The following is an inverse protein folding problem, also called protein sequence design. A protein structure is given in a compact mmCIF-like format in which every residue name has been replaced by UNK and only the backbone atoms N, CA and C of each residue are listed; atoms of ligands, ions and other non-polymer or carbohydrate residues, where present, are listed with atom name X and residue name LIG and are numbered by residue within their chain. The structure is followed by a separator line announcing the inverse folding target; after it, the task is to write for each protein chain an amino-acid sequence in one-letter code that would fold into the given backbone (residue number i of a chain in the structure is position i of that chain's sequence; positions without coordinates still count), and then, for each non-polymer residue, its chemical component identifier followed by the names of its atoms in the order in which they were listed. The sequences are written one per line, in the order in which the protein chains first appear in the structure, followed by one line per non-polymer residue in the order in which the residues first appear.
data_IF_152855351224
#
_entry.id   IF_152855351224
#
_cell.length_a   1.000
_cell.length_b   1.000
_cell.length_c   1.000
_cell.angle_alpha   90.00
_cell.angle_beta   90.00
_cell.angle_gamma   90.00
#
_symmetry.space_group_name_H-M   'P 1'
#
loop_
_entity.id
_entity.type
_entity.pdbx_description
1 polymer ?
#
# COMPACT_ATOMS: atom_id res chain seq x y z
N UNK A 1 -0.66 -6.39 -8.28
CA UNK A 1 -0.75 -5.29 -7.79
C UNK A 1 -2.43 -5.44 -8.60
N UNK A 2 -3.51 -4.94 -7.66
CA UNK A 2 -4.76 -4.58 -7.93
C UNK A 2 -5.18 -2.55 -7.97
N UNK A 3 -6.55 -2.56 -8.73
CA UNK A 3 -6.52 -1.58 -9.16
C UNK A 3 -5.88 -0.80 -9.88
N UNK A 4 -6.58 0.60 -10.16
CA UNK A 4 -5.41 1.58 -11.20
C UNK A 4 -5.26 3.11 -9.44
N UNK A 5 -4.40 3.05 -9.17
CA UNK A 5 -4.07 4.14 -8.44
C UNK A 5 -2.70 5.29 -8.53
N UNK A 6 -2.67 7.05 -8.82
CA UNK A 6 -1.18 7.70 -9.07
C UNK A 6 -1.00 8.10 -7.70
N UNK A 7 0.14 8.69 -7.81
CA UNK A 7 1.02 9.48 -7.36
C UNK A 7 -0.08 10.18 -5.75
N UNK A 8 0.41 10.24 -4.72
CA UNK A 8 -0.24 10.49 -4.04
C UNK A 8 -1.55 9.91 -3.31
N UNK A 9 -1.68 8.82 -4.35
CA UNK A 9 -3.28 8.06 -3.65
C UNK A 9 -2.85 7.22 -2.35
N UNK A 10 -3.87 6.85 -1.30
CA UNK A 10 -3.77 5.88 -0.63
C UNK A 10 -4.38 4.90 -0.76
N UNK A 11 -3.51 3.64 -0.34
CA UNK A 11 -3.66 2.40 -1.57
C UNK A 11 -3.54 1.40 0.36
N UNK A 12 -4.28 0.23 0.19
CA UNK A 12 -4.07 -0.67 0.68
C UNK A 12 -2.94 -1.74 0.99
N UNK A 13 -1.92 -1.53 1.23
CA UNK A 13 -0.96 -2.75 1.48
C UNK A 13 -1.59 -4.20 2.54
N UNK A 14 -1.69 -5.62 1.57
CA UNK A 14 -1.84 -6.72 1.91
C UNK A 14 -0.96 -7.92 2.25
N UNK A 15 -0.93 -8.91 3.10
CA UNK A 15 -0.47 -9.70 2.85
C UNK A 15 -0.70 -11.12 1.40
N UNK A 16 0.57 -11.05 0.71
CA UNK A 16 0.04 -11.57 -0.91
C UNK A 16 -0.39 -13.13 -0.56
N UNK A 17 -0.43 -13.89 0.43
CA UNK A 17 -1.22 -14.99 0.32
C UNK A 17 -2.25 -15.26 1.42
N UNK A 18 -2.52 -14.80 2.50
CA UNK A 18 -3.71 -14.62 3.31
C UNK A 18 -4.76 -13.31 2.65
N UNK A 19 -3.90 -12.38 2.28
CA UNK A 19 -5.07 -11.62 1.47
C UNK A 19 -5.60 -10.65 2.36
N UNK A 20 -4.45 -10.82 3.97
CA UNK A 20 -5.07 -10.33 5.51
C UNK A 20 -4.73 -8.17 4.76
N UNK A 21 -5.47 -7.39 5.45
CA UNK A 21 -4.65 -6.14 4.81
C UNK A 21 -4.01 -5.83 6.53
N UNK A 22 -2.69 -5.35 6.24
CA UNK A 22 -1.35 -5.47 6.93
C UNK A 22 -1.58 -3.51 7.29
N UNK A 23 -2.26 -2.61 6.83
CA UNK A 23 -2.23 -1.26 6.94
C UNK A 23 -2.39 -0.60 5.27
N UNK A 24 -2.45 0.49 5.37
CA UNK A 24 -2.66 2.08 4.37
C UNK A 24 -1.85 2.80 4.26
N UNK A 25 -1.41 3.37 3.38
CA UNK A 25 -0.43 4.19 2.93
C UNK A 25 -0.56 4.68 1.76
N UNK A 26 -0.31 6.16 1.77
CA UNK A 26 0.18 6.82 0.54
C UNK A 26 1.34 6.83 -0.22
N UNK A 27 1.06 6.17 -1.47
CA UNK A 27 1.94 6.08 -2.33
C UNK A 27 2.88 7.08 -3.07
N UNK A 28 4.18 7.22 -3.36
CA UNK A 28 5.00 7.73 -4.11
C UNK A 28 5.26 7.43 -5.43
N UNK A 29 4.58 6.76 -5.99
CA UNK A 29 4.42 6.20 -7.47
C UNK A 29 2.98 5.76 -7.31
N UNK A 30 2.61 6.05 -8.99
CA UNK A 30 1.40 5.41 -9.63
C UNK A 30 1.53 4.32 -10.21
N UNK A 31 0.76 3.23 -9.91
CA UNK A 31 0.68 1.97 -10.56
C UNK A 31 1.92 1.77 -11.61
N UNK A 32 1.87 2.38 -12.88
CA UNK A 32 2.39 2.27 -14.48
C UNK A 32 3.59 2.72 -13.98
N UNK A 33 4.24 3.25 -13.20
CA UNK A 33 5.60 3.46 -13.13
C UNK A 33 5.82 2.97 -12.07
N UNK A 34 5.44 2.34 -10.98
CA UNK A 34 5.96 0.77 -10.20
C UNK A 34 5.87 -0.41 -11.05
N UNK A 35 5.01 -0.75 -12.23
CA UNK A 35 5.23 -1.78 -12.87
C UNK A 35 6.37 -1.59 -13.33
N UNK A 36 6.99 -0.39 -14.35
CA UNK A 36 8.09 0.01 -15.02
C UNK A 36 9.31 -0.35 -13.88
N UNK A 37 9.49 0.40 -12.99
CA UNK A 37 10.53 -0.20 -11.77
C UNK A 37 10.88 -1.63 -11.77
N UNK A 38 9.49 -2.75 -11.10
CA UNK A 38 9.84 -3.92 -10.81
C UNK A 38 10.06 -4.59 -12.17
N UNK A 39 9.89 -3.92 -13.70
CA UNK A 39 10.62 -4.41 -15.01
C UNK A 39 11.68 -4.52 -15.03
N UNK A 40 12.27 -3.50 -14.82
CA UNK A 40 13.82 -3.01 -14.86
C UNK A 40 14.64 -3.69 -14.25
N UNK A 41 14.48 -4.37 -12.54
CA UNK A 41 15.27 -4.76 -11.57
C UNK A 41 15.69 -3.49 -10.84
N UNK A 42 14.96 -2.48 -11.36
CA UNK A 42 16.00 -0.81 -10.95
C UNK A 42 14.81 -0.53 -9.70
N UNK A 43 14.46 -1.85 -8.60
CA UNK A 43 13.43 -1.63 -7.60
C UNK A 43 14.30 -1.03 -6.23
N UNK A 44 14.80 0.29 -6.57
CA UNK A 44 15.55 1.13 -5.70
C UNK A 44 14.67 2.05 -5.41
N UNK A 45 14.18 2.75 -3.80
CA UNK A 45 13.09 3.89 -3.84
C UNK A 45 12.49 3.73 -2.35
N UNK A 46 11.51 4.30 -1.48
CA UNK A 46 10.73 4.15 -0.68
C UNK A 46 9.74 4.27 -1.56
N UNK A 47 8.28 3.17 -1.85
CA UNK A 47 7.23 3.12 -2.08
C UNK A 47 6.35 3.85 -1.02
N UNK A 48 6.53 3.25 -0.12
CA UNK A 48 5.09 4.54 1.17
C UNK A 48 5.98 4.48 2.04
N UNK A 49 6.21 5.98 2.85
CA UNK A 49 7.15 6.24 3.29
C UNK A 49 6.25 6.22 4.75
N UNK A 50 7.42 5.91 6.00
CA UNK A 50 7.28 5.79 7.20
C UNK A 50 6.33 6.83 7.88
N UNK A 51 6.12 7.94 7.51
CA UNK A 51 5.10 8.97 7.98
C UNK A 51 4.23 9.48 7.26
N UNK A 52 3.54 8.36 6.52
CA UNK A 52 2.65 8.10 5.05
C UNK A 52 1.81 6.72 5.48
N UNK A 53 2.17 5.76 6.70
CA UNK A 53 1.68 4.86 6.73
C UNK A 53 1.00 4.64 8.29
N UNK A 54 -0.20 3.80 7.84
CA UNK A 54 -0.71 3.47 9.17
C UNK A 54 -0.84 1.82 9.51
N UNK A 55 -0.76 1.05 10.00
CA UNK A 55 -0.68 -0.31 10.08
C UNK A 55 -2.46 -0.42 10.72
N UNK A 56 -2.55 -1.61 10.28
CA UNK A 56 -4.22 -1.95 10.51
C UNK A 56 -3.70 -2.59 11.91
N UNK A 57 -3.85 -2.38 13.10
CA UNK A 57 -3.76 -3.32 14.38
C UNK A 57 -5.17 -3.69 15.02
N UNK A 58 -5.05 -4.27 15.81
CA UNK A 58 -6.11 -5.02 15.97
C UNK A 58 -7.71 -4.18 16.56
N UNK A 59 -7.32 -3.33 17.25
CA UNK A 59 -7.68 -1.83 18.01
C UNK A 59 -8.25 -1.33 17.14
N UNK A 60 -7.31 -0.94 15.77
CA UNK A 60 -8.05 -0.14 14.46
C UNK A 60 -8.97 -1.49 13.73
N UNK A 61 -9.09 -2.74 13.32
CA UNK A 61 -9.94 -3.40 13.29
C UNK A 61 -11.37 -3.60 13.92
N UNK A 62 -10.89 -3.48 14.94
CA UNK A 62 -12.56 -3.30 16.08
C UNK A 62 -13.16 -1.84 15.20
N UNK A 63 -12.35 -0.80 14.96
CA UNK A 63 -13.25 0.09 14.46
C UNK A 63 -14.09 0.32 13.29
N UNK A 64 -13.55 -0.91 12.50
CA UNK A 64 -13.78 -0.97 11.22
C UNK A 64 -15.24 -2.26 11.34
N UNK A 65 -15.66 -2.71 12.82
CA UNK A 65 -15.87 -3.56 12.60
C UNK A 65 -17.30 -3.14 13.68
N UNK A 66 -17.82 -2.03 13.82
CA UNK A 66 -18.63 -0.89 14.72
C UNK A 66 -19.63 -0.41 13.82
N UNK A 67 -19.56 -0.42 12.60
CA UNK A 67 -20.60 -0.08 11.68
C UNK A 67 -21.26 -1.13 10.70
#
# INVERSE_FOLDING_TARGET
MEGDFSYHDIVTVADKETGQSLGKGRVQFGVSALEDMLRFQKAKGVLIHRDDWISITPEIQLLFTEF
#
